data_IF_508958777640
#
_entry.id   IF_508958777640
#
_cell.length_a   1.000
_cell.length_b   1.000
_cell.length_c   1.000
_cell.angle_alpha   90.00
_cell.angle_beta   90.00
_cell.angle_gamma   90.00
#
_symmetry.space_group_name_H-M   'P 1'
#
loop_
_entity.id
_entity.type
_entity.pdbx_description
1 polymer ?
#
# COMPACT_ATOMS: atom_id res chain seq x y z
N UNK A 1 18.69 25.04 8.87
CA UNK A 1 18.03 24.77 7.34
C UNK A 1 17.65 26.06 6.72
N UNK A 2 17.53 25.84 5.79
CA UNK A 2 17.03 27.25 4.95
C UNK A 2 15.24 27.06 4.58
N UNK A 3 14.56 28.48 5.04
CA UNK A 3 13.02 28.76 5.26
C UNK A 3 12.51 28.47 4.53
N UNK A 4 11.25 26.66 4.95
CA UNK A 4 10.80 26.76 3.68
C UNK A 4 10.05 27.48 2.91
N UNK A 5 9.95 26.90 1.68
CA UNK A 5 9.25 27.62 0.98
C UNK A 5 8.08 26.80 -0.02
N UNK A 6 7.35 27.40 -0.68
CA UNK A 6 6.36 26.70 -1.65
C UNK A 6 6.53 26.10 -2.24
N UNK A 7 7.61 26.81 -2.96
CA UNK A 7 8.46 25.81 -4.16
C UNK A 7 9.62 24.57 -3.88
N UNK A 8 10.16 24.68 -2.42
CA UNK A 8 10.30 23.47 -2.10
C UNK A 8 9.37 22.45 -1.68
N UNK A 9 8.17 22.74 -1.11
CA UNK A 9 6.93 22.08 -1.05
C UNK A 9 6.84 20.87 -2.26
N UNK A 10 6.58 22.23 -2.98
CA UNK A 10 6.13 21.44 -4.80
C UNK A 10 6.93 20.65 -5.19
N UNK A 11 8.72 21.37 -5.22
CA UNK A 11 9.21 20.13 -5.45
C UNK A 11 9.58 19.02 -4.72
N UNK A 12 8.94 18.18 -3.58
CA UNK A 12 9.13 17.55 -2.76
C UNK A 12 7.71 16.76 -2.72
N UNK A 13 6.61 17.49 -3.08
CA UNK A 13 5.43 16.62 -2.69
C UNK A 13 5.13 16.17 -4.42
N UNK A 14 5.67 16.73 -5.64
CA UNK A 14 5.28 16.33 -6.88
C UNK A 14 6.11 14.32 -7.16
N UNK A 15 7.10 14.63 -6.59
CA UNK A 15 7.98 12.79 -6.78
C UNK A 15 6.78 12.17 -6.19
N UNK A 16 6.40 12.55 -4.92
CA UNK A 16 5.41 11.73 -4.06
C UNK A 16 4.09 11.33 -5.04
N UNK A 17 3.40 12.42 -5.53
CA UNK A 17 2.01 12.08 -5.87
C UNK A 17 2.68 11.46 -7.19
N UNK A 18 3.63 11.63 -8.18
CA UNK A 18 3.65 10.82 -9.34
C UNK A 18 3.86 9.25 -8.92
N UNK A 19 4.72 9.30 -8.13
CA UNK A 19 4.79 7.82 -7.03
C UNK A 19 3.58 6.84 -6.86
N UNK A 20 2.30 7.98 -6.33
CA UNK A 20 1.10 7.51 -5.58
C UNK A 20 0.49 7.28 -6.97
N UNK A 21 0.33 8.06 -7.88
CA UNK A 21 -0.75 7.87 -9.18
C UNK A 21 -0.36 6.60 -9.85
N UNK A 22 1.22 6.72 -9.81
CA UNK A 22 1.96 5.10 -10.67
C UNK A 22 1.61 4.39 -10.06
N UNK A 23 1.31 4.25 -8.44
CA UNK A 23 1.21 2.89 -7.74
C UNK A 23 -0.53 2.79 -7.83
N UNK A 24 -1.15 3.27 -7.93
CA UNK A 24 -2.24 3.32 -7.92
C UNK A 24 -2.80 2.75 -9.49
N UNK A 25 -1.80 3.50 -10.86
CA UNK A 25 -2.46 2.67 -12.42
C UNK A 25 -1.92 1.55 -12.28
N UNK A 26 -0.86 0.76 -11.38
CA UNK A 26 -0.63 -0.38 -10.95
C UNK A 26 -1.98 -1.15 -10.87
N UNK A 27 -1.76 -1.00 -9.75
CA UNK A 27 -3.60 -1.51 -9.43
C UNK A 27 -4.97 -1.97 -10.88
N UNK A 28 -4.94 -0.22 -11.46
CA UNK A 28 -5.89 -0.52 -12.37
C UNK A 28 -5.43 -1.43 -13.33
N UNK A 29 -3.90 -1.64 -13.94
CA UNK A 29 -3.34 -2.49 -15.10
C UNK A 29 -4.21 -3.79 -14.90
N UNK A 30 -3.80 -4.17 -13.45
CA UNK A 30 -3.70 -5.55 -13.28
C UNK A 30 -5.66 -5.46 -13.78
N UNK A 31 -6.74 -5.01 -13.40
CA UNK A 31 -7.90 -5.37 -13.51
C UNK A 31 -7.75 -5.35 -15.21
N UNK A 32 -7.28 -4.19 -15.83
CA UNK A 32 -7.59 -3.90 -17.20
C UNK A 32 -6.64 -5.11 -17.91
N UNK A 33 -6.12 -5.70 -17.25
CA UNK A 33 -5.18 -6.96 -17.85
C UNK A 33 -5.82 -8.43 -17.66
N UNK A 34 -6.52 -8.35 -16.64
CA UNK A 34 -7.70 -9.68 -15.80
C UNK A 34 -8.73 -9.40 -16.93
N UNK A 35 -9.05 -8.59 -17.21
CA UNK A 35 -10.77 -8.30 -18.12
C UNK A 35 -10.13 -8.61 -19.23
N UNK A 36 -8.99 -9.19 -20.03
CA UNK A 36 -8.47 -9.18 -21.05
C UNK A 36 -8.38 -10.92 -21.52
N UNK A 37 -8.49 -11.64 -20.04
CA UNK A 37 -8.76 -12.80 -20.28
C UNK A 37 -9.58 -13.86 -20.21
N UNK A 38 -9.54 -14.83 -20.89
CA UNK A 38 -11.05 -15.93 -20.30
C UNK A 38 -11.41 -15.71 -19.37
N UNK A 39 -12.80 -15.99 -18.89
CA UNK A 39 -13.83 -15.89 -17.66
C UNK A 39 -13.25 -14.56 -16.90
N UNK A 40 -13.58 -13.86 -17.86
CA UNK A 40 -12.60 -12.20 -16.85
C UNK A 40 -13.66 -12.01 -15.72
N UNK A 41 -15.14 -12.60 -15.83
CA UNK A 41 -15.66 -12.27 -14.48
C UNK A 41 -15.36 -13.04 -13.21
N UNK A 42 -15.08 -14.34 -13.62
CA UNK A 42 -14.86 -14.96 -12.35
C UNK A 42 -13.29 -14.56 -11.97
N UNK A 43 -11.97 -14.32 -12.74
CA UNK A 43 -11.05 -13.96 -12.26
C UNK A 43 -10.84 -12.70 -12.14
N UNK A 44 -11.64 -11.67 -12.40
CA UNK A 44 -11.69 -10.17 -11.75
C UNK A 44 -12.79 -10.17 -10.04
N UNK A 45 -13.74 -10.83 -10.45
CA UNK A 45 -14.10 -11.31 -8.67
C UNK A 45 -13.53 -11.68 -7.83
N UNK A 46 -12.61 -13.08 -8.50
CA UNK A 46 -11.98 -13.39 -7.53
C UNK A 46 -10.53 -12.65 -6.89
N UNK A 47 -9.93 -11.95 -7.91
CA UNK A 47 -8.85 -11.14 -7.48
C UNK A 47 -9.43 -9.68 -6.67
N UNK A 48 -10.54 -8.95 -6.90
CA UNK A 48 -11.27 -7.93 -6.38
C UNK A 48 -11.54 -8.68 -4.89
N UNK A 49 -12.53 -9.75 -4.40
CA UNK A 49 -12.49 -10.16 -3.12
C UNK A 49 -10.89 -10.35 -2.24
N UNK A 50 -10.03 -11.08 -2.78
CA UNK A 50 -8.67 -11.49 -2.06
C UNK A 50 -7.99 -10.04 -2.30
N UNK A 51 -7.74 -9.12 -3.02
CA UNK A 51 -7.36 -7.97 -2.65
C UNK A 51 -7.79 -6.84 -2.21
N UNK A 52 -9.32 -6.79 -1.57
CA UNK A 52 -9.92 -5.62 -0.69
C UNK A 52 -9.95 -6.43 0.74
N UNK A 53 -9.60 -7.85 0.94
CA UNK A 53 -9.65 -8.72 1.76
C UNK A 53 -7.56 -8.45 2.94
N UNK A 54 -6.94 -8.77 1.58
CA UNK A 54 -5.40 -8.66 1.87
C UNK A 54 -4.99 -6.84 2.09
N UNK A 55 -5.79 -5.46 1.22
CA UNK A 55 -5.45 -4.44 1.83
C UNK A 55 -6.22 -3.77 3.10
N UNK A 56 -7.35 -4.69 3.20
CA UNK A 56 -7.86 -4.36 5.10
C UNK A 56 -7.23 -4.63 5.96
N UNK A 57 -6.63 -5.84 6.26
CA UNK A 57 -5.71 -6.57 7.20
C UNK A 57 -3.85 -5.59 7.05
N UNK A 58 -3.43 -5.76 5.75
CA UNK A 58 -2.54 -5.45 5.50
C UNK A 58 -2.11 -3.93 5.58
N UNK A 59 -3.12 -3.11 5.36
CA UNK A 59 -3.29 -1.51 5.80
C UNK A 59 -2.66 -1.12 7.32
N UNK A 60 -2.05 -1.74 7.87
CA UNK A 60 -1.52 -1.46 9.17
C UNK A 60 -0.27 -1.34 8.67
N UNK A 61 0.56 -1.74 8.17
CA UNK A 61 1.37 -2.05 7.74
C UNK A 61 1.95 -0.43 7.15
N UNK A 62 1.54 0.36 6.65
CA UNK A 62 1.86 1.84 5.97
C UNK A 62 2.08 2.91 6.85
N UNK A 63 1.77 2.41 8.79
CA UNK A 63 1.98 2.87 9.69
C UNK A 63 3.00 3.13 9.98
N UNK A 64 4.44 1.87 10.06
CA UNK A 64 5.47 2.01 9.40
C UNK A 64 6.21 2.98 9.15
N UNK A 65 6.04 3.80 7.95
CA UNK A 65 6.68 5.26 7.48
C UNK A 65 6.28 6.14 8.45
N UNK A 66 5.55 5.96 8.67
CA UNK A 66 5.28 7.77 9.74
C UNK A 66 6.06 7.59 11.01
N UNK A 67 5.59 5.99 11.79
CA UNK A 67 6.81 5.82 12.79
C UNK A 67 7.75 5.79 12.78
N UNK A 68 8.36 5.53 11.79
CA UNK A 68 9.59 5.72 11.13
C UNK A 68 10.10 6.80 11.20
N UNK A 69 9.75 8.06 10.38
CA UNK A 69 10.21 9.26 10.35
C UNK A 69 10.09 9.78 11.63
N UNK A 70 9.10 9.47 12.51
CA UNK A 70 9.01 10.36 14.35
C UNK A 70 9.81 9.44 14.72
N UNK A 71 10.61 8.17 14.94
CA UNK A 71 11.27 7.73 15.77
C UNK A 71 12.66 7.43 15.51
N UNK A 72 12.95 7.14 14.30
CA UNK A 72 14.40 6.83 13.67
C UNK A 72 15.33 8.15 13.97
N UNK A 73 16.16 7.82 14.94
CA UNK A 73 17.02 8.71 14.88
C UNK A 73 18.76 8.14 14.70
N UNK A 74 18.84 7.09 15.20
CA UNK A 74 19.74 6.44 15.09
C UNK A 74 19.99 4.99 14.52
N UNK A 75 21.07 3.94 14.15
CA UNK A 75 20.99 2.72 13.66
C UNK A 75 20.15 2.15 14.92
N UNK A 76 20.06 1.92 16.33
CA UNK A 76 19.33 1.24 16.97
C UNK A 76 17.87 1.63 16.86
N UNK A 77 17.24 2.62 16.85
CA UNK A 77 15.97 3.47 16.62
C UNK A 77 15.43 2.52 15.60
N UNK A 78 16.16 2.34 14.30
CA UNK A 78 15.77 1.79 13.25
C UNK A 78 15.76 0.42 13.32
N UNK A 79 16.52 -0.21 13.94
CA UNK A 79 16.10 -2.16 14.09
C UNK A 79 15.20 -2.01 14.89
N UNK A 80 15.12 -1.12 16.17
CA UNK A 80 13.98 -1.49 17.33
C UNK A 80 12.76 -1.60 16.28
N UNK A 81 12.42 -0.18 15.25
CA UNK A 81 10.92 -0.06 14.76
C UNK A 81 10.95 -1.19 13.95
N UNK A 82 11.49 -1.66 12.86
CA UNK A 82 11.87 -2.70 12.05
C UNK A 82 10.90 -3.55 12.60
N UNK A 83 11.76 -4.31 13.63
CA UNK A 83 11.56 -5.34 14.59
C UNK A 83 10.52 -5.61 14.91
N UNK A 84 9.43 -3.95 15.79
CA UNK A 84 8.39 -3.81 16.05
C UNK A 84 7.14 -3.99 15.02
N UNK A 85 7.48 -3.34 14.04
CA UNK A 85 6.63 -3.44 12.73
C UNK A 85 6.59 -4.87 11.84
N UNK A 86 7.62 -5.98 12.23
CA UNK A 86 7.59 -7.51 11.71
C UNK A 86 7.31 -8.00 12.51
N UNK A 87 6.93 -8.00 14.02
CA UNK A 87 6.27 -8.70 14.80
C UNK A 87 4.32 -8.42 14.48
N UNK A 88 4.37 -6.83 14.29
CA UNK A 88 3.31 -6.33 14.36
C UNK A 88 2.58 -7.12 12.73
N UNK A 89 3.24 -6.88 11.60
CA UNK A 89 2.91 -7.31 10.78
C UNK A 89 2.75 -9.11 10.56
N UNK A 90 3.36 -9.75 11.22
CA UNK A 90 3.29 -10.81 11.50
C UNK A 90 1.50 -11.58 12.11
N UNK A 91 0.67 -10.55 12.75
CA UNK A 91 -0.75 -10.77 12.97
C UNK A 91 -1.32 -10.89 11.79
N UNK A 92 -1.69 -10.15 10.65
CA UNK A 92 -2.31 -9.91 9.62
C UNK A 92 -1.88 -10.62 8.50
N UNK A 93 -0.80 -11.25 8.40
CA UNK A 93 -0.51 -12.54 7.70
C UNK A 93 -0.65 -13.92 8.57
N UNK A 94 -0.31 -14.38 9.26
CA UNK A 94 -1.38 -15.33 9.95
C UNK A 94 -2.50 -15.29 9.74
N UNK A 95 -3.49 -13.92 9.63
CA UNK A 95 -4.76 -14.05 9.64
C UNK A 95 -4.90 -14.57 8.54
N UNK A 96 -4.12 -13.81 7.50
CA UNK A 96 -4.73 -14.03 6.00
C UNK A 96 -4.32 -16.01 5.39
N UNK A 97 -2.79 -16.04 5.77
CA UNK A 97 -3.04 -17.22 5.81
C UNK A 97 -3.93 -18.40 6.37
N UNK A 98 -4.03 -18.13 7.47
CA UNK A 98 -5.39 -19.32 7.88
C UNK A 98 -6.47 -18.78 7.38
N UNK A 99 -6.99 -18.31 6.72
CA UNK A 99 -8.44 -17.38 6.44
C UNK A 99 -8.17 -18.35 4.77
N UNK A 100 -6.95 -18.00 4.41
CA UNK A 100 -6.80 -18.43 2.58
C UNK A 100 -6.57 -20.04 2.82
N UNK A 101 -5.89 -20.84 3.10
CA UNK A 101 -5.22 -22.10 3.70
C UNK A 101 -6.58 -23.12 3.98
N UNK A 102 -7.50 -22.38 4.92
CA UNK A 102 -8.17 -23.34 5.55
C UNK A 102 -9.87 -22.91 5.14
N UNK A 103 -10.55 -24.15 5.61
CA UNK A 103 -12.13 -24.21 5.55
C UNK A 103 -12.58 -22.77 5.87
N UNK A 104 -12.36 -21.82 6.83
CA UNK A 104 -12.58 -20.67 7.13
C UNK A 104 -12.83 -19.49 5.57
N UNK A 105 -12.00 -19.93 4.66
CA UNK A 105 -11.71 -18.86 3.38
C UNK A 105 -13.19 -19.50 2.69
N UNK A 106 -13.92 -20.80 2.65
CA UNK A 106 -14.83 -21.44 2.27
C UNK A 106 -16.11 -20.50 2.68
N UNK A 107 -16.10 -20.54 3.66
CA UNK A 107 -16.93 -19.93 4.32
C UNK A 107 -17.15 -18.07 4.25
N UNK A 108 -16.49 -17.26 4.29
CA UNK A 108 -15.63 -16.39 4.29
C UNK A 108 -16.29 -15.47 2.89
N UNK A 109 -15.13 -16.22 1.96
CA UNK A 109 -15.65 -15.66 0.78
C UNK A 109 -16.75 -16.50 -0.52
N UNK A 110 -17.19 -17.28 0.49
CA UNK A 110 -18.58 -18.62 -0.69
C UNK A 110 -19.31 -18.55 0.33
N UNK A 111 -19.85 -18.41 1.53
CA UNK A 111 -21.26 -18.13 2.83
C UNK A 111 -21.57 -16.53 2.71
N UNK A 112 -20.29 -16.38 3.54
CA UNK A 112 -20.62 -14.78 3.63
C UNK A 112 -20.18 -13.92 2.86
N UNK A 113 -19.55 -13.81 1.71
CA UNK A 113 -19.58 -12.83 0.51
C UNK A 113 -20.42 -13.41 -0.57
N UNK A 114 -21.34 -14.48 -0.64
CA UNK A 114 -21.53 -15.53 -1.69
C UNK A 114 -20.94 -15.20 -3.11
N UNK A 115 -20.23 -15.58 -3.11
CA UNK A 115 -19.10 -15.84 -4.63
C UNK A 115 -19.15 -17.22 -4.37
N UNK A 116 -19.02 -17.34 -5.95
CA UNK A 116 -19.26 -18.78 -6.80
C UNK A 116 -18.18 -19.76 -6.31
N UNK A 117 -18.40 -20.63 -6.22
CA UNK A 117 -16.96 -21.99 -5.61
C UNK A 117 -16.39 -22.02 -6.57
N UNK A 118 -16.28 -21.84 -7.90
CA UNK A 118 -15.26 -21.10 -8.33
C UNK A 118 -14.32 -19.56 -8.02
N UNK A 119 -14.87 -19.00 -8.01
CA UNK A 119 -14.25 -17.57 -7.30
C UNK A 119 -14.05 -18.21 -6.34
N UNK A 120 -14.67 -18.39 -5.39
CA UNK A 120 -14.14 -18.77 -3.65
C UNK A 120 -12.76 -19.33 -4.16
N UNK A 121 -12.71 -20.78 -4.65
CA UNK A 121 -11.47 -21.19 -4.70
C UNK A 121 -9.91 -20.45 -5.46
N UNK A 122 -10.09 -19.84 -6.09
CA UNK A 122 -9.41 -18.33 -7.00
C UNK A 122 -8.97 -17.48 -5.84
N UNK A 123 -9.83 -16.85 -5.42
CA UNK A 123 -10.25 -16.06 -4.09
C UNK A 123 -8.87 -16.10 -3.17
N UNK A 124 -9.34 -17.48 -2.68
CA UNK A 124 -8.50 -18.30 -1.62
C UNK A 124 -7.21 -18.39 -1.90
N UNK A 125 -6.38 -19.02 -3.00
CA UNK A 125 -5.46 -18.95 -3.63
C UNK A 125 -4.86 -17.64 -3.93
N UNK A 126 -5.24 -16.86 -4.29
CA UNK A 126 -4.71 -15.36 -4.96
C UNK A 126 -4.37 -14.78 -3.33
N UNK A 127 -5.66 -14.96 -2.30
CA UNK A 127 -5.31 -14.42 -0.91
C UNK A 127 -3.82 -14.51 -0.33
N UNK A 128 -3.42 -16.16 -0.51
CA UNK A 128 -2.38 -16.72 0.46
C UNK A 128 -0.85 -16.17 -0.72
N UNK A 129 -1.28 -16.05 -1.85
CA UNK A 129 -0.18 -15.65 -2.32
C UNK A 129 0.26 -13.79 -2.14
N UNK A 130 -0.94 -13.01 -2.42
CA UNK A 130 -0.86 -11.98 -2.16
C UNK A 130 -1.00 -11.71 -0.35
N UNK A 131 -0.70 -12.68 0.62
CA UNK A 131 -0.46 -12.17 2.20
C UNK A 131 1.47 -12.34 2.15
N UNK A 132 2.26 -13.02 1.33
CA UNK A 132 3.60 -12.80 1.17
C UNK A 132 4.07 -10.97 0.61
N UNK A 133 2.51 -10.17 0.33
CA UNK A 133 3.18 -8.84 -0.29
C UNK A 133 3.68 -8.00 1.40
N UNK A 134 3.17 -8.38 2.39
CA UNK A 134 3.45 -7.87 3.61
C UNK A 134 5.34 -7.66 3.66
N UNK A 135 5.85 -8.66 3.65
CA UNK A 135 7.20 -8.63 3.81
C UNK A 135 7.87 -7.96 2.82
N UNK A 136 8.15 -8.00 1.37
CA UNK A 136 8.41 -7.00 0.71
C UNK A 136 8.16 -5.59 0.58
N UNK A 137 7.12 -5.09 1.53
CA UNK A 137 6.46 -3.67 1.75
C UNK A 137 6.60 -3.43 2.93
N UNK A 138 7.15 -3.95 3.91
CA UNK A 138 7.75 -3.64 5.17
C UNK A 138 8.81 -2.61 5.02
N UNK A 139 9.80 -3.63 3.67
CA UNK A 139 11.14 -3.05 3.60
C UNK A 139 11.34 -2.15 2.67
N UNK A 140 9.88 -1.73 2.14
CA UNK A 140 10.39 -0.71 0.91
C UNK A 140 9.50 0.47 1.95
N UNK A 141 8.54 0.45 2.88
CA UNK A 141 8.00 0.90 4.07
C UNK A 141 9.69 1.85 4.37
N UNK A 142 10.52 0.92 4.62
CA UNK A 142 11.44 1.79 5.86
C UNK A 142 12.25 2.59 5.02
N UNK A 143 12.91 2.05 3.96
CA UNK A 143 13.69 2.86 3.00
C UNK A 143 12.92 3.84 2.58
N UNK A 144 11.70 3.73 2.19
CA UNK A 144 10.92 5.25 2.11
C UNK A 144 11.19 6.03 2.64
N UNK A 145 10.78 5.85 4.15
CA UNK A 145 10.51 6.36 5.14
C UNK A 145 12.59 7.27 5.30
N UNK A 146 13.26 6.33 5.04
CA UNK A 146 15.02 6.95 5.30
C UNK A 146 14.99 8.25 4.22
N UNK A 147 14.63 7.93 2.92
CA UNK A 147 14.38 8.88 1.80
C UNK A 147 13.73 9.62 1.65
N UNK A 148 12.62 10.20 2.66
CA UNK A 148 11.93 11.01 3.42
C UNK A 148 12.54 11.98 4.31
N UNK A 149 13.00 11.62 5.25
CA UNK A 149 13.91 12.14 6.26
C UNK A 149 15.21 12.82 5.46
N UNK A 150 15.61 12.09 4.67
CA UNK A 150 16.58 13.00 3.99
C UNK A 150 16.07 13.15 2.67
N UNK A 151 14.85 13.82 2.59
CA UNK A 151 14.19 15.12 1.61
C UNK A 151 14.52 14.52 0.30
N UNK A 152 14.83 13.01 -0.09
CA UNK A 152 15.37 12.21 -1.12
C UNK A 152 14.35 11.60 -1.70
N UNK A 153 13.02 12.34 -2.39
CA UNK A 153 11.93 11.50 -2.83
C UNK A 153 11.69 11.00 -4.18
N UNK A 154 13.18 11.23 -5.16
CA UNK A 154 13.07 11.21 -6.19
C UNK A 154 13.79 9.56 -6.62
N UNK A 155 14.41 8.98 -5.80
CA UNK A 155 14.56 7.57 -5.61
C UNK A 155 13.14 6.55 -5.58
N UNK A 156 11.85 6.88 -4.79
CA UNK A 156 10.73 6.86 -4.57
C UNK A 156 10.20 6.64 -6.03
N UNK A 157 10.09 7.76 -6.75
CA UNK A 157 9.61 7.57 -8.03
C UNK A 157 9.96 6.85 -8.99
N UNK A 158 11.42 6.44 -9.24
CA UNK A 158 12.04 5.42 -9.75
C UNK A 158 11.81 4.39 -9.25
N UNK A 159 11.67 3.68 -8.21
CA UNK A 159 10.65 2.98 -7.31
C UNK A 159 10.18 2.01 -7.68
N UNK A 160 8.87 3.28 -7.96
CA UNK A 160 7.46 2.90 -8.25
C UNK A 160 7.40 2.54 -10.27
N UNK A 161 8.62 3.37 -10.81
CA UNK A 161 8.53 3.10 -12.62
C UNK A 161 9.26 1.81 -12.32
N UNK A 162 10.00 1.21 -12.14
CA UNK A 162 10.59 -0.09 -11.66
C UNK A 162 9.44 -1.27 -11.43
N UNK A 163 8.81 -1.15 -10.51
CA UNK A 163 7.79 -1.84 -10.25
C UNK A 163 7.08 -1.89 -11.49
N UNK A 164 6.19 -0.80 -11.88
CA UNK A 164 4.95 -0.69 -12.65
C UNK A 164 5.54 -1.45 -14.25
N UNK A 165 6.74 -1.30 -14.64
CA UNK A 165 7.64 -2.20 -15.90
C UNK A 165 7.73 -3.64 -15.46
N UNK A 166 8.58 -3.87 -13.84
CA UNK A 166 8.10 -5.52 -13.92
C UNK A 166 7.05 -5.64 -13.72
N UNK A 167 6.07 -5.21 -13.07
CA UNK A 167 4.23 -5.50 -13.11
C UNK A 167 3.73 -5.92 -14.52
N UNK A 168 4.12 -4.92 -15.43
CA UNK A 168 3.47 -5.36 -17.10
C UNK A 168 4.53 -6.43 -17.74
N UNK A 169 5.75 -7.01 -17.50
CA UNK A 169 6.51 -7.79 -17.82
C UNK A 169 5.95 -9.15 -17.07
N UNK A 170 5.73 -9.35 -15.64
CA UNK A 170 4.76 -10.48 -14.87
C UNK A 170 3.38 -10.33 -15.28
N UNK A 171 2.42 -9.80 -15.67
CA UNK A 171 1.47 -9.89 -16.36
C UNK A 171 1.30 -10.49 -17.77
N UNK A 172 2.54 -10.31 -18.79
CA UNK A 172 2.34 -10.82 -20.13
C UNK A 172 3.18 -12.40 -19.93
N UNK A 173 3.93 -12.67 -18.88
CA UNK A 173 4.65 -14.16 -18.67
C UNK A 173 3.85 -14.70 -18.07
N UNK A 174 3.32 -14.48 -16.59
CA UNK A 174 2.81 -15.64 -15.76
C UNK A 174 1.36 -16.16 -15.85
N UNK A 175 0.78 -15.39 -16.56
CA UNK A 175 -0.54 -16.76 -17.40
C UNK A 175 -0.78 -17.19 -18.25
N UNK A 176 0.45 -17.29 -18.67
CA UNK A 176 1.12 -19.09 -19.22
C UNK A 176 1.43 -20.21 -18.17
N UNK A 177 1.20 -19.74 -17.18
CA UNK A 177 1.98 -21.06 -16.14
C UNK A 177 0.61 -20.97 -14.42
N UNK A 178 -0.22 -19.64 -14.82
CA UNK A 178 -0.83 -19.74 -13.52
C UNK A 178 -2.77 -19.03 -13.86
N UNK A 179 -3.32 -19.58 -13.54
CA UNK A 179 -4.85 -19.04 -13.35
C UNK A 179 -4.99 -17.06 -13.27
N UNK A 180 -5.46 -16.40 -14.28
CA UNK A 180 -5.70 -15.23 -14.09
C UNK A 180 -5.67 -14.39 -12.61
N UNK A 181 -6.79 -14.80 -12.07
CA UNK A 181 -6.59 -14.26 -10.76
C UNK A 181 -5.24 -14.23 -9.77
N UNK A 182 -5.01 -15.67 -9.73
CA UNK A 182 -3.85 -15.78 -9.18
C UNK A 182 -2.46 -15.45 -9.77
N UNK A 183 -2.04 -15.66 -11.03
CA UNK A 183 -0.88 -14.63 -12.07
C UNK A 183 -1.18 -12.88 -12.01
N UNK A 184 -2.34 -12.28 -11.37
CA UNK A 184 -2.60 -10.92 -11.09
C UNK A 184 -2.08 -10.58 -9.93
N UNK A 185 -2.28 -11.62 -8.57
CA UNK A 185 -1.52 -11.57 -7.52
C UNK A 185 -0.20 -11.98 -7.62
N UNK A 186 0.42 -12.79 -8.16
CA UNK A 186 1.80 -13.18 -8.51
C UNK A 186 2.69 -11.79 -8.94
N UNK A 187 1.87 -11.24 -9.91
CA UNK A 187 2.36 -10.23 -10.26
C UNK A 187 2.45 -9.09 -9.24
N UNK A 188 1.90 -8.80 -8.42
CA UNK A 188 1.51 -7.87 -7.59
C UNK A 188 2.61 -8.04 -6.32
N UNK A 189 2.91 -9.32 -6.30
CA UNK A 189 3.69 -9.41 -5.03
C UNK A 189 5.28 -9.53 -5.37
N UNK A 190 5.66 -10.24 -6.79
CA UNK A 190 6.21 -10.20 -7.68
C UNK A 190 7.24 -8.79 -8.58
N UNK A 191 6.22 -7.72 -8.11
CA UNK A 191 6.86 -6.26 -8.89
C UNK A 191 7.14 -5.85 -7.12
N UNK A 192 6.29 -5.79 -6.34
CA UNK A 192 6.57 -5.11 -4.71
C UNK A 192 7.84 -5.29 -4.48
N UNK A 193 8.11 -7.01 -4.84
CA UNK A 193 9.84 -7.57 -4.44
C UNK A 193 11.22 -7.05 -4.93
N UNK A 194 10.35 -6.72 -6.53
CA UNK A 194 11.87 -6.02 -7.43
C UNK A 194 11.55 -4.50 -6.96
N UNK A 195 10.74 -3.73 -5.87
CA UNK A 195 10.38 -2.30 -5.62
C UNK A 195 11.27 -2.15 -4.33
N UNK A 196 11.07 -3.35 -3.44
CA UNK A 196 11.72 -3.60 -2.29
C UNK A 196 13.07 -3.91 -2.05
N UNK A 197 13.35 -4.51 -3.66
CA UNK A 197 15.06 -5.11 -3.76
C UNK A 197 15.74 -3.45 -4.08
N UNK A 198 15.48 -2.82 -4.83
CA UNK A 198 15.58 -1.82 -5.35
C UNK A 198 15.78 -0.66 -4.34
N UNK A 199 14.70 -0.34 -3.26
CA UNK A 199 14.52 1.12 -2.71
C UNK A 199 15.38 -0.05 -1.46
N UNK A 200 15.93 -1.11 -1.01
CA UNK A 200 16.97 -1.23 0.47
C UNK A 200 18.62 -1.14 -0.57
N UNK A 201 18.14 -1.52 -1.51
CA UNK A 201 19.95 -0.53 -2.13
C UNK A 201 19.95 0.46 -2.12
N UNK A 202 19.32 1.72 -2.77
CA UNK A 202 19.09 3.06 -2.47
C UNK A 202 18.94 3.22 -1.02
N UNK A 203 18.54 2.75 -0.19
CA UNK A 203 18.30 3.33 1.09
C UNK A 203 20.08 3.39 1.76
N UNK A 204 20.52 1.99 1.47
CA UNK A 204 21.79 1.91 2.37
C UNK A 204 22.85 2.92 2.23
N UNK A 205 22.73 3.83 1.79
CA UNK A 205 23.73 5.46 1.93
C UNK A 205 22.97 6.05 2.89
N UNK A 206 21.40 6.12 2.85
CA UNK A 206 21.31 7.02 4.45
C UNK A 206 20.99 6.45 4.96
N UNK A 207 21.04 4.81 5.46
CA UNK A 207 20.98 3.79 6.32
C UNK A 207 22.88 3.87 7.08
N UNK A 208 23.97 3.98 6.57
CA UNK A 208 25.24 4.23 6.75
C UNK A 208 25.24 5.78 6.68
N UNK A 209 24.53 6.68 6.98
CA UNK A 209 24.58 8.21 7.50
C UNK A 209 24.09 8.59 9.13
N UNK A 210 23.48 7.50 9.28
CA UNK A 210 22.59 7.12 10.47
C UNK A 210 24.11 6.55 11.67
N UNK A 211 23.99 7.72 12.87
CA UNK A 211 24.63 7.65 13.61
C UNK A 211 24.44 6.52 14.93
N UNK A 212 25.91 5.55 15.06
CA UNK A 212 25.55 4.63 15.95
C UNK A 212 24.61 4.53 16.85
N UNK A 213 25.09 5.50 17.83
CA UNK A 213 24.07 6.51 19.34
C UNK A 213 23.64 7.37 19.09
N UNK A 214 22.73 7.53 18.68
CA UNK A 214 22.33 9.28 18.69
C UNK A 214 20.78 9.75 19.67
N UNK A 215 20.10 8.69 20.83
CA UNK A 215 19.37 9.71 21.46
C UNK A 215 18.64 8.40 22.48
N UNK A 216 17.43 9.10 23.05
CA UNK A 216 16.47 8.15 23.64
C UNK A 216 16.04 7.42 22.30
N UNK A 217 15.62 5.84 23.24
CA UNK A 217 15.42 5.07 22.16
C UNK A 217 13.58 5.06 22.56
N UNK A 218 12.85 4.89 21.42
CA UNK A 218 11.48 4.73 21.65
C UNK A 218 10.88 3.40 22.40
N UNK A 219 10.14 3.91 23.50
CA UNK A 219 9.82 2.67 23.99
C UNK A 219 8.73 1.96 23.14
N UNK A 220 8.31 0.51 23.59
CA UNK A 220 7.54 -0.30 22.97
C UNK A 220 6.24 0.19 22.91
N UNK A 221 5.78 1.18 24.45
CA UNK A 221 4.72 1.99 24.59
C UNK A 221 4.57 3.04 23.93
N UNK A 222 5.57 3.77 24.01
CA UNK A 222 5.59 5.04 22.91
C UNK A 222 5.09 4.55 21.17
N UNK A 223 6.02 3.54 20.82
CA UNK A 223 5.85 3.13 19.28
C UNK A 223 4.02 2.49 19.42
N UNK A 224 3.76 2.09 20.46
CA UNK A 224 2.43 1.88 20.59
C UNK A 224 1.12 2.42 20.28
N UNK A 225 0.94 3.60 21.34
CA UNK A 225 0.48 4.81 21.28
C UNK A 225 0.10 5.81 20.38
N UNK A 226 1.09 5.87 19.49
CA UNK A 226 1.84 6.51 18.58
C UNK A 226 1.14 5.62 16.81
N UNK A 227 0.96 4.50 16.86
CA UNK A 227 0.55 3.54 15.63
C UNK A 227 -0.78 3.19 15.77
N UNK A 228 -1.63 2.63 16.85
CA UNK A 228 -1.99 2.30 17.14
C UNK A 228 -3.44 2.71 16.46
N UNK A 229 -3.89 4.32 16.71
CA UNK A 229 -4.93 5.49 16.26
C UNK A 229 -4.66 5.09 14.62
N UNK A 230 -3.43 5.36 14.11
CA UNK A 230 -3.28 5.61 12.97
C UNK A 230 -3.61 3.80 12.13
N UNK A 231 -3.26 2.82 12.44
CA UNK A 231 -3.52 1.47 12.59
C UNK A 231 -4.99 1.29 12.32
N UNK A 232 -5.98 1.82 13.42
CA UNK A 232 -7.09 1.76 13.39
C UNK A 232 -7.93 2.46 11.84
N UNK A 233 -7.63 3.92 12.11
CA UNK A 233 -7.89 4.56 10.61
C UNK A 233 -7.36 3.56 9.48
N UNK A 234 -6.15 3.41 9.05
CA UNK A 234 -5.98 2.44 7.83
C UNK A 234 -7.01 0.98 7.92
N UNK A 235 -7.33 0.24 8.47
CA UNK A 235 -8.24 -0.99 8.69
C UNK A 235 -9.65 0.06 8.42
N UNK A 236 -10.08 1.38 8.84
CA UNK A 236 -11.28 1.72 8.74
C UNK A 236 -11.33 1.97 7.31
N UNK A 237 -10.34 2.77 6.84
CA UNK A 237 -10.44 3.27 5.47
C UNK A 237 -10.45 1.85 4.06
N UNK A 238 -9.57 0.87 4.54
CA UNK A 238 -9.76 -0.17 3.41
C UNK A 238 -10.82 -1.24 3.65
N UNK A 239 -11.22 -1.19 5.21
CA UNK A 239 -12.13 -2.48 5.48
C UNK A 239 -13.34 -1.52 4.67
N UNK A 240 -13.70 -0.56 4.49
CA UNK A 240 -14.68 0.20 3.46
C UNK A 240 -15.13 -0.87 1.92
N UNK A 241 -14.46 -1.13 1.33
CA UNK A 241 -13.85 -2.03 0.01
C UNK A 241 -14.68 -3.20 0.39
N UNK A 242 -13.89 -3.55 1.52
CA UNK A 242 -14.40 -5.16 2.35
C UNK A 242 -15.66 -5.22 2.32
N UNK A 243 -16.51 -4.48 3.17
CA UNK A 243 -17.87 -4.32 3.49
C UNK A 243 -18.35 -4.39 2.81
N UNK A 244 -18.06 -3.50 1.57
CA UNK A 244 -18.75 -3.58 0.22
C UNK A 244 -19.36 -4.61 -0.55
N UNK A 245 -17.85 -5.07 -0.60
CA UNK A 245 -18.05 -6.62 -1.34
C UNK A 245 -18.74 -7.74 -0.82
N UNK A 246 -19.01 -7.57 0.58
CA UNK A 246 -19.84 -8.55 1.38
C UNK A 246 -21.47 -8.15 1.30
N UNK A 247 -21.90 -7.29 0.67
CA UNK A 247 -23.20 -6.67 0.35
C UNK A 247 -23.53 -7.14 -1.24
N UNK A 248 -21.99 -6.79 -1.80
CA UNK A 248 -22.20 -7.07 -3.43
C UNK A 248 -22.67 -8.56 -3.39
N UNK A 249 -22.11 -9.18 -2.71
CA UNK A 249 -22.06 -10.81 -2.79
C UNK A 249 -23.48 -11.29 -2.49
N UNK A 250 -24.76 -10.54 -2.13
CA UNK A 250 -25.86 -11.06 -1.78
C UNK A 250 -27.03 -10.69 -2.93
N UNK A 251 -26.05 -9.75 -4.10
CA UNK A 251 -27.61 -9.27 -5.69
C UNK A 251 -27.39 -10.59 -5.87
N UNK A 252 -28.44 -10.47 -7.31
CA UNK A 252 -28.87 -11.29 -8.14
C UNK A 252 -27.59 -12.22 -8.88
N UNK A 253 -26.44 -11.10 -9.26
CA UNK A 253 -25.60 -11.74 -9.79
C UNK A 253 -23.88 -11.07 -9.13
N UNK A 254 -24.25 -12.38 -7.93
CA UNK A 254 -22.81 -11.48 -7.17
C UNK A 254 -21.20 -11.50 -7.73
N UNK A 255 -20.73 -12.20 -8.83
CA UNK A 255 -19.71 -12.31 -9.35
C UNK A 255 -19.72 -11.51 -10.41
N UNK A 256 -20.54 -10.80 -11.21
CA UNK A 256 -20.38 -9.59 -11.81
C UNK A 256 -20.49 -8.25 -11.13
N UNK A 257 -21.37 -7.87 -10.24
CA UNK A 257 -21.17 -7.15 -9.44
C UNK A 257 -19.81 -6.86 -8.22
N UNK A 258 -19.36 -8.03 -7.71
CA UNK A 258 -17.87 -7.59 -7.41
C UNK A 258 -16.62 -7.33 -8.28
N UNK A 259 -16.88 -8.12 -9.82
CA UNK A 259 -16.20 -7.80 -10.39
C UNK A 259 -16.27 -6.40 -10.64
N UNK A 260 -17.38 -5.80 -11.35
CA UNK A 260 -17.62 -4.22 -11.57
C UNK A 260 -16.86 -3.49 -10.39
N UNK A 261 -17.03 -3.93 -8.97
CA UNK A 261 -16.63 -3.11 -7.99
C UNK A 261 -15.26 -2.78 -7.89
N UNK A 262 -14.72 -3.72 -8.27
CA UNK A 262 -12.87 -4.14 -8.51
C UNK A 262 -12.65 -3.00 -9.40
N UNK A 263 -12.87 -2.78 -10.23
CA UNK A 263 -12.54 -2.16 -11.23
C UNK A 263 -12.79 -0.26 -11.09
N UNK A 264 -14.23 0.05 -10.53
CA UNK A 264 -14.78 0.86 -9.97
C UNK A 264 -13.91 1.47 -8.75
N UNK A 265 -13.89 0.70 -7.87
CA UNK A 265 -12.73 0.79 -6.17
C UNK A 265 -11.14 1.22 -7.05
N UNK A 266 -10.58 0.59 -8.40
CA UNK A 266 -9.61 0.65 -8.72
C UNK A 266 -9.58 2.43 -9.41
N UNK A 267 -10.76 2.61 -10.01
CA UNK A 267 -10.28 4.05 -10.65
C UNK A 267 -10.41 5.24 -9.37
N UNK A 268 -11.88 4.98 -8.62
CA UNK A 268 -11.53 5.91 -7.11
C UNK A 268 -10.28 6.41 -6.73
N UNK A 269 -9.31 4.66 -6.57
CA UNK A 269 -8.42 5.14 -6.06
C UNK A 269 -7.32 6.17 -6.51
N UNK A 270 -7.01 5.88 -7.84
CA UNK A 270 -6.29 6.61 -8.82
C UNK A 270 -6.99 8.10 -8.50
N UNK A 271 -8.29 8.62 -8.62
CA UNK A 271 -8.45 10.11 -8.17
C UNK A 271 -8.42 10.41 -7.09
N UNK A 272 -8.11 9.49 -6.11
CA UNK A 272 -8.26 9.95 -4.78
C UNK A 272 -6.76 10.19 -4.24
N UNK A 273 -5.97 9.63 -4.65
CA UNK A 273 -4.53 9.22 -4.17
C UNK A 273 -3.72 10.17 -4.04
N UNK A 274 -3.88 11.36 -4.37
CA UNK A 274 -2.54 12.34 -4.19
C UNK A 274 -3.16 13.15 -2.64
N UNK A 275 -4.45 12.96 -2.80
CA UNK A 275 -4.77 13.90 -1.22
C UNK A 275 -4.09 13.36 -0.03
N UNK A 276 -3.55 11.87 0.03
CA UNK A 276 -3.05 11.19 0.96
C UNK A 276 -1.59 11.26 1.06
N UNK A 277 -1.00 11.88 0.52
CA UNK A 277 0.14 11.93 0.28
C UNK A 277 0.85 13.49 1.25
N UNK A 278 -0.22 14.48 1.60
CA UNK A 278 -0.41 15.20 2.00
C UNK A 278 0.02 15.35 3.86
N UNK A 279 -0.47 14.66 4.84
CA UNK A 279 -0.01 14.56 5.72
C UNK A 279 1.37 14.17 5.67
N UNK A 280 2.23 13.21 4.98
CA UNK A 280 3.31 12.54 5.01
C UNK A 280 4.69 13.75 4.63
N UNK A 281 3.74 14.24 3.57
CA UNK A 281 5.03 15.99 3.27
C UNK A 281 4.81 17.26 4.23
N UNK A 282 3.74 17.12 5.37
CA UNK A 282 3.19 17.98 5.98
C UNK A 282 4.23 17.42 7.03
N UNK A 283 4.47 15.53 7.95
CA UNK A 283 5.27 15.24 8.41
C UNK A 283 6.71 15.48 8.61
N UNK A 284 6.99 15.33 6.93
CA UNK A 284 8.51 15.59 6.83
C UNK A 284 9.07 17.08 6.58
N UNK A 285 8.11 17.78 6.44
CA UNK A 285 9.07 19.02 5.97
C UNK A 285 8.19 20.15 7.08
N UNK A 286 7.54 20.32 8.32
CA UNK A 286 7.56 20.94 9.27
C UNK A 286 8.13 20.99 10.78
N UNK A 287 9.11 22.10 10.66
CA UNK A 287 10.01 21.38 12.18
C UNK A 287 9.84 22.55 12.69
N UNK A 288 8.90 24.00 12.30
CA UNK A 288 8.87 25.34 12.62
C UNK A 288 7.41 25.66 12.26
N UNK A 289 6.32 26.55 13.16
CA UNK A 289 5.37 27.72 13.09
C UNK A 289 5.06 27.64 11.75
N UNK A 290 6.23 28.50 11.46
CA UNK A 290 6.42 28.94 9.98
C UNK A 290 6.32 28.17 8.84
N UNK A 291 6.85 27.17 8.77
CA UNK A 291 6.69 26.27 8.09
C UNK A 291 5.22 25.54 8.24
N UNK A 292 4.49 25.20 9.29
CA UNK A 292 3.21 24.98 9.12
C UNK A 292 2.24 26.01 8.71
N UNK A 293 2.36 27.27 8.37
CA UNK A 293 2.18 27.82 7.67
C UNK A 293 1.89 27.79 5.88
N UNK A 294 3.32 27.54 6.05
CA UNK A 294 3.60 27.78 4.32
C UNK A 294 2.90 26.10 3.99
N UNK A 295 3.10 25.24 4.48
CA UNK A 295 2.10 23.64 4.13
C UNK A 295 0.93 24.22 4.35
N UNK A 296 -0.01 24.71 5.10
CA UNK A 296 -1.16 25.02 5.23
C UNK A 296 -1.78 25.78 3.51
N UNK A 297 -1.26 26.89 3.37
CA UNK A 297 -0.91 27.88 2.03
C UNK A 297 -1.05 26.33 0.84
N UNK A 298 -0.43 25.77 0.87
CA UNK A 298 0.10 24.67 -0.01
C UNK A 298 -0.71 23.52 -0.08
N UNK A 299 -1.09 23.04 0.91
CA UNK A 299 -2.39 22.68 0.71
C UNK A 299 -3.63 22.83 -0.22
N UNK A 300 -4.09 24.59 0.81
CA UNK A 300 -4.95 24.77 0.24
C UNK A 300 -5.51 25.01 -1.12
N UNK A 301 -3.74 25.20 -1.89
CA UNK A 301 -3.75 25.66 -3.16
C UNK A 301 -4.27 24.20 -4.07
N UNK A 302 -3.51 23.19 -3.31
CA UNK A 302 -3.22 21.75 -3.74
C UNK A 302 -5.12 20.85 -3.68
N UNK A 303 -5.52 21.64 -2.61
CA UNK A 303 -7.01 21.16 -2.20
C UNK A 303 -7.80 21.85 -3.84
N UNK A 304 -7.75 22.89 -3.58
CA UNK A 304 -8.57 23.61 -4.95
C UNK A 304 -8.29 23.52 -6.18
N UNK A 305 -6.81 23.10 -6.52
CA UNK A 305 -6.80 22.69 -7.88
C UNK A 305 -7.46 21.15 -8.25
N UNK A 306 -7.18 20.59 -6.71
CA UNK A 306 -7.62 18.89 -7.31
C UNK A 306 -9.56 18.88 -7.26
N UNK A 307 -9.76 20.04 -6.53
CA UNK A 307 -11.40 20.23 -6.93
C UNK A 307 -12.18 20.71 -7.83
N UNK A 308 -10.92 21.68 -8.62
CA UNK A 308 -11.46 22.43 -9.91
C UNK A 308 -11.14 21.08 -11.28
N UNK A 309 -10.41 20.35 -10.89
CA UNK A 309 -10.04 19.34 -11.91
C UNK A 309 -10.67 17.75 -11.81
N UNK A 310 -11.52 17.43 -10.94
CA UNK A 310 -12.41 16.40 -10.39
C UNK A 310 -13.83 17.06 -10.93
#
# INVERSE_FOLDING_TARGET
MPPLTVRTAVLFFMPLIISTELHQLSHSLVHAFLARLGEATITLAAFSIAFSFITTFSGIIAVEVQAAMAYITDKRSFWRIARCFFVVSLVPFVLIESIALTSLGDWLFGVLMGASPEVTRLAKISAAVMGLWIFPNQIRNLATALCMMNRRTLPISYATIIRLVSQLLMLMVLPFWMEGAVAGAASLVGCMTVEAIYMYWVSRAFYAQLPTYGGEQPSKRQLWTFSWPLMITQISENGVSFVINFFLGRLASPDLALAAFGVVNALKSLVASPLRNMAQTAQALVHTRQDMRVILQFAHRVTLAYVVLV
#
